data_IF_604446029705
#
_entry.id   IF_604446029705
#
_cell.length_a   1.000
_cell.length_b   1.000
_cell.length_c   1.000
_cell.angle_alpha   90.00
_cell.angle_beta   90.00
_cell.angle_gamma   90.00
#
_symmetry.space_group_name_H-M   'P 1'
#
loop_
_entity.id
_entity.type
_entity.pdbx_description
1 polymer ?
#
# COMPACT_ATOMS: atom_id res chain seq x y z
N UNK A 1 28.88 7.31 -33.05
CA UNK A 1 29.60 6.36 -32.43
C UNK A 1 29.27 6.89 -30.92
N UNK A 2 28.94 6.29 -30.06
CA UNK A 2 29.51 6.98 -28.61
C UNK A 2 31.33 6.85 -28.45
N UNK A 3 31.99 7.96 -27.75
CA UNK A 3 32.98 8.49 -27.48
C UNK A 3 33.78 7.61 -27.19
N UNK A 4 33.06 6.35 -26.34
CA UNK A 4 34.19 5.53 -25.77
C UNK A 4 33.57 4.12 -25.92
N UNK A 5 33.57 3.72 -27.60
CA UNK A 5 33.25 2.39 -27.86
C UNK A 5 34.71 2.10 -29.11
N UNK A 6 35.08 1.67 -28.86
CA UNK A 6 35.92 1.13 -29.73
C UNK A 6 35.70 0.19 -30.69
N UNK A 7 35.16 -0.48 -31.09
CA UNK A 7 34.06 -1.22 -31.63
C UNK A 7 32.14 -1.05 -32.08
N UNK A 8 31.72 -1.81 -33.37
CA UNK A 8 30.57 -1.48 -33.53
C UNK A 8 29.71 -2.66 -32.28
N UNK A 9 30.09 -3.51 -32.05
CA UNK A 9 29.24 -4.40 -30.88
C UNK A 9 29.73 -3.39 -29.87
N UNK A 10 30.47 -2.87 -29.27
CA UNK A 10 30.58 -2.18 -28.11
C UNK A 10 29.64 -0.75 -28.23
N UNK A 11 29.96 -0.27 -29.32
CA UNK A 11 28.76 0.99 -28.91
C UNK A 11 27.46 0.95 -29.09
N UNK A 12 26.73 -0.75 -29.75
CA UNK A 12 25.84 -1.42 -29.65
C UNK A 12 25.37 -1.58 -27.76
N UNK A 13 26.20 -2.19 -27.43
CA UNK A 13 26.24 -2.71 -25.81
C UNK A 13 25.86 -1.34 -25.01
N UNK A 14 26.93 -0.26 -25.39
CA UNK A 14 26.53 0.93 -24.59
C UNK A 14 25.25 1.32 -25.01
N UNK A 15 24.83 1.45 -25.74
CA UNK A 15 23.54 2.00 -26.48
C UNK A 15 22.34 1.50 -25.35
N UNK A 16 22.36 -0.02 -26.23
CA UNK A 16 21.62 -0.63 -25.07
C UNK A 16 21.36 -0.39 -24.00
N UNK A 17 22.26 -0.79 -23.19
CA UNK A 17 22.88 0.13 -21.37
C UNK A 17 22.07 1.66 -21.15
N UNK A 18 22.69 2.62 -21.97
CA UNK A 18 21.80 3.60 -21.93
C UNK A 18 20.51 3.84 -22.02
N UNK A 19 19.79 3.20 -23.40
CA UNK A 19 18.64 3.11 -23.18
C UNK A 19 17.81 2.90 -22.26
N UNK A 20 18.77 0.72 -21.34
CA UNK A 20 17.38 0.01 -20.55
C UNK A 20 17.98 1.34 -18.94
N UNK A 21 18.71 2.18 -18.78
CA UNK A 21 19.15 3.43 -17.89
C UNK A 21 17.93 4.42 -17.99
N UNK A 22 17.92 5.11 -19.27
CA UNK A 22 17.20 6.49 -20.09
C UNK A 22 15.13 5.46 -19.25
N UNK A 23 15.10 4.27 -19.95
CA UNK A 23 13.81 3.79 -19.75
C UNK A 23 13.39 3.66 -17.87
N UNK A 24 14.51 3.03 -17.13
CA UNK A 24 14.28 3.45 -16.07
C UNK A 24 14.43 4.55 -14.83
N UNK A 25 15.35 5.62 -15.76
CA UNK A 25 15.01 7.16 -15.44
C UNK A 25 13.29 7.07 -15.49
N UNK A 26 12.75 7.48 -16.77
CA UNK A 26 11.35 7.77 -17.47
C UNK A 26 10.41 7.32 -16.54
N UNK A 27 10.81 6.11 -16.31
CA UNK A 27 9.55 4.93 -15.06
C UNK A 27 9.25 5.92 -14.28
N UNK A 28 10.99 5.66 -13.42
CA UNK A 28 10.69 6.38 -12.15
C UNK A 28 9.92 7.85 -12.15
N UNK A 29 10.52 8.95 -12.74
CA UNK A 29 9.95 10.03 -13.19
C UNK A 29 8.17 9.84 -13.55
N UNK A 30 8.13 9.36 -14.67
CA UNK A 30 6.22 9.04 -14.84
C UNK A 30 5.37 8.52 -13.29
N UNK A 31 6.24 7.82 -12.50
CA UNK A 31 5.76 7.23 -11.41
C UNK A 31 5.47 7.91 -10.16
N UNK A 32 6.25 8.84 -10.30
CA UNK A 32 6.48 9.90 -9.22
C UNK A 32 5.36 10.89 -9.43
N UNK A 33 5.60 11.26 -10.76
CA UNK A 33 4.67 12.32 -10.89
C UNK A 33 2.89 11.85 -10.93
N UNK A 34 2.84 10.77 -11.40
CA UNK A 34 1.55 10.02 -11.38
C UNK A 34 0.82 10.07 -10.18
N UNK A 35 2.11 9.42 -8.98
CA UNK A 35 2.07 9.13 -7.15
C UNK A 35 1.32 10.82 -6.66
N UNK A 36 2.34 12.00 -7.01
CA UNK A 36 2.23 13.51 -6.68
C UNK A 36 0.72 13.71 -6.82
N UNK A 37 0.29 13.71 -8.06
CA UNK A 37 -1.07 14.33 -8.24
C UNK A 37 -2.06 13.23 -7.76
N UNK A 38 -1.97 12.18 -7.42
CA UNK A 38 -3.16 11.39 -6.85
C UNK A 38 -3.50 12.11 -5.43
N UNK A 39 -2.04 11.80 -4.94
CA UNK A 39 -1.63 12.48 -3.57
C UNK A 39 -2.14 13.71 -2.92
N UNK A 40 -2.18 14.64 -4.06
CA UNK A 40 -2.39 15.94 -3.99
C UNK A 40 -3.94 16.01 -3.93
N UNK A 41 -4.85 14.98 -4.60
CA UNK A 41 -5.97 15.46 -4.82
C UNK A 41 -6.87 14.57 -3.40
N UNK A 42 -6.11 13.26 -2.80
CA UNK A 42 -6.78 12.98 -1.67
C UNK A 42 -6.42 13.72 -0.51
N UNK A 43 -4.87 14.76 -0.48
CA UNK A 43 -5.16 15.69 0.37
C UNK A 43 -5.71 16.99 0.81
N UNK A 44 -6.23 17.21 -0.83
CA UNK A 44 -7.24 18.39 -0.57
C UNK A 44 -8.36 18.02 -0.21
N UNK A 45 -9.06 16.55 -0.20
CA UNK A 45 -10.27 16.34 -0.13
C UNK A 45 -10.18 15.81 1.64
N UNK A 46 -9.31 15.22 1.93
CA UNK A 46 -9.26 14.77 3.48
C UNK A 46 -7.86 15.01 3.72
N UNK A 47 -7.46 16.25 4.56
CA UNK A 47 -5.96 16.88 5.35
C UNK A 47 -5.16 15.67 5.92
N UNK A 48 -5.80 14.78 7.24
CA UNK A 48 -5.56 13.94 7.41
C UNK A 48 -5.03 12.62 7.22
N UNK A 49 -5.45 12.30 5.95
CA UNK A 49 -5.49 11.59 5.29
C UNK A 49 -3.93 11.39 4.92
N UNK A 50 -2.87 12.33 4.99
CA UNK A 50 -1.48 12.18 4.43
C UNK A 50 -0.60 11.38 5.64
N UNK A 51 -0.94 11.89 6.99
CA UNK A 51 -0.07 11.57 7.75
C UNK A 51 -0.55 9.50 7.83
N UNK A 52 -2.02 9.39 7.71
CA UNK A 52 -2.16 7.72 7.51
C UNK A 52 -1.84 7.48 6.29
N UNK A 53 -1.34 7.57 4.84
CA UNK A 53 -1.17 6.83 4.19
C UNK A 53 1.02 6.88 4.63
N UNK A 54 1.52 7.96 4.88
CA UNK A 54 2.47 8.19 5.08
C UNK A 54 3.41 6.79 6.18
N UNK A 55 2.28 6.69 7.08
CA UNK A 55 2.51 5.80 8.57
C UNK A 55 2.56 4.21 7.42
N UNK A 56 1.27 3.92 7.29
CA UNK A 56 1.23 2.68 6.65
C UNK A 56 2.23 2.60 5.53
N UNK A 57 2.60 3.39 4.87
CA UNK A 57 3.83 3.19 3.63
C UNK A 57 5.11 3.16 4.62
N UNK A 58 5.24 4.20 5.69
CA UNK A 58 6.63 3.41 6.43
C UNK A 58 6.77 2.29 6.93
N UNK A 59 5.45 1.35 7.67
CA UNK A 59 5.28 0.40 8.27
C UNK A 59 5.60 -1.27 7.17
N UNK A 60 4.69 -0.53 5.68
CA UNK A 60 4.66 -1.69 4.73
C UNK A 60 6.24 -1.79 4.30
N UNK A 61 7.11 -0.45 4.20
CA UNK A 61 8.80 -1.12 4.23
C UNK A 61 9.25 -2.00 4.69
N UNK A 62 9.36 -1.61 6.19
CA UNK A 62 9.79 -2.17 7.29
C UNK A 62 9.14 -3.76 7.03
N UNK A 63 8.37 -4.39 7.18
CA UNK A 63 7.39 -5.74 7.17
C UNK A 63 8.06 -5.97 5.99
N UNK A 64 7.88 -5.69 4.70
CA UNK A 64 8.70 -6.38 3.09
C UNK A 64 9.99 -6.22 3.47
N UNK A 65 10.65 -5.58 3.95
CA UNK A 65 12.12 -6.07 4.26
C UNK A 65 12.15 -6.94 5.25
N UNK A 66 11.48 -7.12 6.47
CA UNK A 66 11.42 -8.49 7.26
C UNK A 66 11.16 -9.47 6.78
N UNK A 67 10.48 -9.52 5.64
CA UNK A 67 10.16 -10.80 4.52
C UNK A 67 11.12 -11.08 3.89
N UNK A 68 12.24 -10.61 3.69
CA UNK A 68 12.97 -10.59 2.44
C UNK A 68 12.13 -10.50 1.52
N UNK A 69 11.52 -9.57 0.97
CA UNK A 69 11.03 -9.64 -0.27
C UNK A 69 12.22 -8.37 -1.38
N UNK A 70 12.00 -9.18 -2.76
CA UNK A 70 13.13 -8.22 -3.44
C UNK A 70 12.81 -6.26 -3.54
N UNK A 71 13.60 -5.84 -3.97
CA UNK A 71 13.49 -4.08 -3.96
C UNK A 71 12.26 -3.90 -4.91
N UNK A 72 12.13 -4.77 -5.78
CA UNK A 72 10.97 -4.02 -7.04
C UNK A 72 9.57 -4.64 -5.81
N UNK A 73 9.23 -5.57 -5.45
CA UNK A 73 8.42 -5.71 -4.90
C UNK A 73 8.21 -4.59 -3.10
N UNK A 74 8.97 -4.68 -2.82
CA UNK A 74 9.29 -3.38 -2.00
C UNK A 74 8.74 -2.19 -2.37
N UNK A 75 9.19 -1.60 -3.63
CA UNK A 75 8.87 -0.10 -3.55
C UNK A 75 7.41 -0.40 -4.41
N UNK A 76 7.13 -1.14 -4.74
CA UNK A 76 5.40 -1.50 -5.19
C UNK A 76 4.24 -1.64 -4.26
N UNK A 77 4.88 -2.31 -3.04
CA UNK A 77 4.64 -2.37 -1.59
C UNK A 77 4.07 -0.75 -1.26
N UNK A 78 5.34 -0.29 -0.98
CA UNK A 78 5.23 0.82 -0.70
C UNK A 78 4.00 2.08 -1.09
N UNK A 79 4.03 1.84 -2.74
CA UNK A 79 3.49 2.55 -3.57
C UNK A 79 2.32 2.26 -3.29
N UNK A 80 1.60 1.44 -3.38
CA UNK A 80 0.62 0.55 -3.09
C UNK A 80 0.06 1.05 -1.78
N UNK A 81 1.03 1.06 -0.42
CA UNK A 81 0.45 1.39 1.14
C UNK A 81 0.40 2.90 0.46
N UNK A 82 0.59 3.81 -0.26
CA UNK A 82 0.35 5.03 -0.33
C UNK A 82 -1.17 5.25 -0.92
N UNK A 83 -1.73 4.25 -1.81
CA UNK A 83 -2.47 4.69 -2.72
C UNK A 83 -3.62 4.10 -2.81
N UNK A 84 -3.54 2.72 -1.48
CA UNK A 84 -4.82 1.77 -1.42
C UNK A 84 -5.97 2.44 -1.12
N UNK A 85 -5.89 4.07 -0.88
CA UNK A 85 -7.54 4.25 -0.15
C UNK A 85 -7.48 5.38 -1.43
N UNK A 86 -6.91 5.61 -2.67
CA UNK A 86 -7.01 6.51 -3.52
C UNK A 86 -8.70 6.59 -3.65
N UNK A 87 -9.54 5.29 -4.06
CA UNK A 87 -10.51 5.08 -5.00
C UNK A 87 -11.66 5.68 -3.90
N UNK A 88 -10.86 6.31 -2.61
CA UNK A 88 -12.39 7.15 -1.72
C UNK A 88 -12.50 8.26 -2.50
N UNK A 89 -12.02 8.97 -3.08
CA UNK A 89 -12.02 10.36 -3.65
C UNK A 89 -13.35 10.15 -4.58
N UNK A 90 -13.93 8.84 -4.84
CA UNK A 90 -15.14 8.80 -5.35
C UNK A 90 -16.59 8.64 -5.03
N UNK A 91 -16.18 8.21 -3.70
CA UNK A 91 -17.28 7.57 -2.31
C UNK A 91 -18.04 9.23 -2.06
N UNK A 92 -19.24 8.93 -2.21
CA UNK A 92 -20.29 10.45 -1.91
C UNK A 92 -20.05 10.69 -0.30
N UNK A 93 -19.86 12.14 0.34
CA UNK A 93 -19.54 12.25 1.64
C UNK A 93 -20.62 11.73 2.36
N UNK A 94 -21.65 11.19 1.84
CA UNK A 94 -22.63 11.20 2.84
C UNK A 94 -22.63 9.67 3.57
N UNK A 95 -21.89 8.93 2.34
CA UNK A 95 -21.28 7.65 3.18
C UNK A 95 -19.61 7.48 4.11
N UNK A 96 -19.29 8.64 3.21
CA UNK A 96 -17.26 8.78 3.94
C UNK A 96 -17.58 9.14 4.98
N UNK A 97 -18.36 10.11 5.36
CA UNK A 97 -18.34 10.91 6.40
C UNK A 97 -19.45 11.07 7.18
N UNK A 98 -20.36 9.12 7.04
CA UNK A 98 -21.73 9.15 8.01
C UNK A 98 -20.96 8.85 9.36
N UNK A 99 -21.88 9.16 9.89
CA UNK A 99 -21.96 9.28 11.75
C UNK A 99 -22.44 8.08 11.97
N UNK A 100 -21.66 7.20 12.55
CA UNK A 100 -21.95 5.57 12.93
C UNK A 100 -21.75 4.52 11.44
N UNK A 101 -22.30 3.34 12.29
CA UNK A 101 -22.12 1.93 11.10
C UNK A 101 -22.59 2.43 9.64
N UNK A 102 -22.57 1.85 8.41
CA UNK A 102 -22.57 1.89 7.42
C UNK A 102 -23.67 0.75 7.37
N UNK A 103 -24.87 1.23 6.64
CA UNK A 103 -25.61 -0.46 6.17
C UNK A 103 -25.23 -0.89 5.09
N UNK A 104 -25.76 -2.05 4.79
CA UNK A 104 -25.53 -3.09 3.91
C UNK A 104 -25.03 -2.33 2.49
N UNK A 105 -25.75 -1.54 2.00
CA UNK A 105 -26.14 -1.28 0.81
C UNK A 105 -24.87 0.06 0.47
N UNK A 106 -24.23 0.46 1.50
CA UNK A 106 -23.20 1.62 1.85
C UNK A 106 -22.37 1.19 2.09
N UNK A 107 -22.17 -0.23 2.92
CA UNK A 107 -21.15 -0.55 2.89
C UNK A 107 -20.42 -1.46 1.45
N UNK A 108 -21.55 -2.39 0.69
CA UNK A 108 -21.31 -2.18 -0.78
C UNK A 108 -20.45 -1.13 -1.48
N UNK A 109 -21.28 -0.09 -1.61
CA UNK A 109 -20.56 1.03 -2.07
C UNK A 109 -18.94 1.45 -1.77
N UNK A 110 -19.20 1.54 -0.38
CA UNK A 110 -18.06 2.03 0.52
C UNK A 110 -16.67 0.86 -0.39
N UNK A 111 -16.54 -0.52 -0.49
CA UNK A 111 -16.35 -1.37 -0.49
C UNK A 111 -15.05 -1.64 -2.43
N UNK A 112 -16.45 -0.56 -2.79
CA UNK A 112 -16.17 -0.25 -4.50
C UNK A 112 -14.49 0.58 -4.69
N UNK A 113 -14.45 1.13 -3.52
CA UNK A 113 -12.71 2.66 -3.40
C UNK A 113 -11.79 1.53 -3.89
N UNK A 114 -11.81 0.09 -3.75
CA UNK A 114 -10.38 -0.69 -4.28
C UNK A 114 -10.72 -0.84 -5.57
N UNK A 115 -11.57 -0.98 -6.50
CA UNK A 115 -11.79 -1.21 -7.50
C UNK A 115 -11.82 0.09 -8.68
N UNK A 116 -11.95 1.23 -8.05
CA UNK A 116 -11.66 2.13 -7.99
C UNK A 116 -10.51 2.79 -7.77
N UNK A 117 -10.02 2.54 -7.24
CA UNK A 117 -8.51 3.06 -6.73
C UNK A 117 -7.80 2.46 -8.30
N UNK A 118 -7.70 1.18 -8.39
CA UNK A 118 -7.56 0.08 -9.25
C UNK A 118 -7.36 0.78 -10.54
N UNK A 119 -8.55 1.08 -11.03
CA UNK A 119 -8.62 2.10 -12.20
C UNK A 119 -8.27 3.21 -12.50
N UNK A 120 -8.02 3.80 -11.42
CA UNK A 120 -7.27 5.38 -11.29
C UNK A 120 -5.91 5.21 -11.16
N UNK A 121 -5.00 4.40 -10.07
CA UNK A 121 -3.46 4.37 -10.54
C UNK A 121 -3.45 3.35 -11.35
N UNK A 122 -4.18 2.44 -12.35
CA UNK A 122 -3.53 1.67 -13.65
C UNK A 122 -3.98 2.35 -14.83
N UNK A 123 -4.38 3.46 -14.65
CA UNK A 123 -4.82 4.92 -16.08
C UNK A 123 -3.16 5.18 -16.37
N UNK A 124 -1.85 5.50 -15.33
CA UNK A 124 -0.69 5.47 -16.04
C UNK A 124 -0.31 3.57 -16.11
N UNK A 125 0.39 3.31 -16.92
CA UNK A 125 0.63 2.26 -18.09
C UNK A 125 1.47 1.71 -16.76
N UNK A 126 2.62 2.00 -16.44
CA UNK A 126 3.75 2.07 -15.62
C UNK A 126 2.92 1.70 -13.48
N UNK A 127 2.37 2.10 -13.51
CA UNK A 127 0.97 2.03 -12.28
C UNK A 127 0.52 0.96 -12.36
N UNK A 128 0.26 -0.21 -12.96
CA UNK A 128 -0.44 -0.72 -13.25
C UNK A 128 -0.59 -1.67 -12.03
N UNK A 129 1.22 -2.15 -11.82
CA UNK A 129 1.39 -3.38 -10.60
C UNK A 129 0.99 -2.82 -9.59
N UNK A 130 1.13 -1.45 -9.03
CA UNK A 130 0.82 -1.27 -7.93
C UNK A 130 -1.15 -1.14 -7.88
N UNK A 131 -2.01 -0.74 -9.19
CA UNK A 131 -3.35 -0.59 -9.30
C UNK A 131 -3.70 -2.14 -8.78
N UNK A 132 -2.74 -3.63 -9.00
CA UNK A 132 -3.62 -4.86 -8.82
C UNK A 132 -3.47 -5.15 -7.62
N UNK A 133 -2.21 -4.40 -6.47
CA UNK A 133 -2.27 -4.36 -4.92
C UNK A 133 -2.95 -3.30 -4.13
N UNK A 134 -3.81 -2.18 -4.94
CA UNK A 134 -4.27 -1.39 -4.43
C UNK A 134 -5.92 -2.34 -4.48
N UNK A 135 -6.28 -3.30 -5.59
CA UNK A 135 -7.77 -4.18 -5.89
C UNK A 135 -7.66 -5.07 -4.69
N UNK A 136 -6.45 -5.93 -4.30
CA UNK A 136 -6.49 -6.58 -3.11
C UNK A 136 -6.05 -6.00 -2.29
N UNK A 137 -5.89 -4.84 -1.86
CA UNK A 137 -5.93 -4.10 -0.21
C UNK A 137 -6.57 -4.88 1.07
N UNK A 138 -7.75 -5.30 0.65
CA UNK A 138 -8.93 -5.76 1.46
C UNK A 138 -9.24 -6.77 1.72
N UNK A 139 -8.53 -7.53 0.73
CA UNK A 139 -8.75 -8.80 0.82
C UNK A 139 -8.23 -9.79 2.05
N UNK A 140 -8.66 -10.79 2.83
CA UNK A 140 -8.58 -11.26 3.45
C UNK A 140 -7.85 -12.93 3.60
N UNK A 141 -7.35 -13.06 4.59
CA UNK A 141 -6.40 -14.45 4.50
C UNK A 141 -7.97 -15.34 4.54
N UNK A 142 -8.92 -15.79 5.21
CA UNK A 142 -9.66 -16.98 4.68
C UNK A 142 -10.89 -16.51 4.01
N UNK A 143 -10.47 -15.38 2.84
CA UNK A 143 -11.62 -15.25 1.80
C UNK A 143 -12.90 -15.01 1.73
N UNK A 144 -12.89 -14.57 3.41
CA UNK A 144 -14.18 -13.14 3.72
C UNK A 144 -14.05 -12.27 3.16
N UNK A 145 -12.58 -11.62 2.58
CA UNK A 145 -12.60 -10.23 2.06
C UNK A 145 -13.12 -9.44 1.13
N UNK A 146 -12.51 -8.82 0.25
CA UNK A 146 -13.26 -8.04 -0.84
C UNK A 146 -12.33 -7.21 -1.90
N UNK A 147 -12.12 -7.16 -3.29
CA UNK A 147 -13.79 -7.38 -4.03
C UNK A 147 -13.64 -8.59 -4.28
N UNK A 148 -12.60 -9.61 -5.05
CA UNK A 148 -12.80 -10.51 -5.12
C UNK A 148 -12.86 -12.16 -4.48
N UNK A 149 -12.46 -11.54 -3.42
CA UNK A 149 -12.80 -12.93 -2.07
C UNK A 149 -11.51 -13.98 -2.27
N UNK A 150 -10.31 -13.32 -2.73
CA UNK A 150 -9.03 -14.26 -2.65
C UNK A 150 -8.68 -14.94 -1.42
N UNK A 151 -8.07 -15.97 -1.10
CA UNK A 151 -7.64 -16.16 -0.21
C UNK A 151 -6.34 -17.20 -0.28
N UNK A 152 -5.73 -16.76 1.14
CA UNK A 152 -4.77 -17.78 1.49
C UNK A 152 -3.05 -17.14 0.44
N UNK A 153 -2.87 -17.40 -0.52
CA UNK A 153 -1.05 -17.14 -1.18
C UNK A 153 -2.05 -16.41 -2.30
N UNK A 154 -2.99 -16.99 -2.93
CA UNK A 154 -3.78 -16.07 -3.90
C UNK A 154 -3.80 -14.58 -3.57
N UNK A 155 -3.48 -14.10 -2.26
CA UNK A 155 -3.65 -12.48 -2.30
C UNK A 155 -2.41 -12.16 -2.40
N UNK A 156 -1.74 -10.75 -3.41
CA UNK A 156 -0.19 -10.78 -3.64
C UNK A 156 0.14 -10.68 -2.11
N UNK A 157 1.58 -10.87 -2.05
CA UNK A 157 2.03 -10.44 -1.08
C UNK A 157 2.31 -9.19 -0.42
N UNK A 158 2.42 -8.59 -1.52
CA UNK A 158 2.40 -6.91 -1.29
C UNK A 158 0.93 -6.32 -0.73
N UNK A 159 -0.15 -7.26 -0.92
CA UNK A 159 -1.79 -6.77 -0.65
C UNK A 159 -1.88 -6.57 1.00
N UNK A 160 -1.16 -8.12 1.11
CA UNK A 160 -1.16 -8.35 2.36
C UNK A 160 -0.38 -7.66 3.25
N UNK A 161 0.78 -6.91 2.56
CA UNK A 161 1.26 -6.30 3.64
C UNK A 161 0.95 -4.97 4.23
N UNK A 162 0.05 -4.50 3.05
CA UNK A 162 -0.83 -3.26 3.21
C UNK A 162 -1.81 -3.65 3.76
N UNK A 163 -2.17 -4.51 4.24
CA UNK A 163 -3.90 -5.10 4.63
C UNK A 163 -3.56 -4.70 6.39
N UNK A 164 -2.11 -5.25 6.90
CA UNK A 164 -1.79 -5.74 8.22
C UNK A 164 -1.67 -4.30 8.63
N UNK A 165 -0.79 -3.44 7.63
CA UNK A 165 -0.14 -2.45 8.15
C UNK A 165 -1.29 -1.00 8.19
N UNK A 166 -2.22 -0.84 7.57
CA UNK A 166 -3.34 -0.21 7.45
C UNK A 166 -4.28 -0.63 8.78
N UNK A 167 -4.38 -1.70 9.23
CA UNK A 167 -5.57 -2.63 10.07
C UNK A 167 -4.37 -1.92 11.51
N UNK A 168 -3.11 -2.02 11.87
CA UNK A 168 -2.50 -1.33 12.45
C UNK A 168 -2.39 0.19 12.90
N UNK A 169 -2.22 0.36 12.03
CA UNK A 169 -2.51 2.03 11.81
C UNK A 169 -3.73 2.93 12.20
N UNK A 170 -4.87 1.72 11.48
CA UNK A 170 -6.17 2.02 11.49
C UNK A 170 -6.97 1.47 13.06
N UNK A 171 -5.85 1.17 13.98
CA UNK A 171 -6.45 0.47 15.38
C UNK A 171 -5.79 2.04 16.39
N UNK A 172 -4.28 2.25 16.04
CA UNK A 172 -3.40 2.98 16.93
C UNK A 172 -3.62 4.72 16.80
N UNK A 173 -4.42 4.54 15.41
CA UNK A 173 -4.61 6.46 15.07
C UNK A 173 -6.08 6.72 16.15
N UNK A 174 -6.15 7.66 16.11
CA UNK A 174 -7.58 8.32 17.01
C UNK A 174 -8.74 8.60 15.88
N UNK A 175 -9.44 8.00 15.87
CA UNK A 175 -11.10 8.41 15.12
C UNK A 175 -11.76 9.22 15.60
N UNK A 176 -12.69 9.43 14.86
CA UNK A 176 -14.07 10.84 15.64
C UNK A 176 -14.95 9.79 16.41
N UNK A 177 -14.89 8.40 15.85
CA UNK A 177 -15.75 7.72 17.04
C UNK A 177 -15.33 6.54 17.81
N UNK A 178 -13.96 6.74 17.69
CA UNK A 178 -13.28 5.46 18.65
C UNK A 178 -11.89 6.37 19.30
N UNK A 179 -11.55 5.57 20.26
CA UNK A 179 -10.38 6.18 21.20
C UNK A 179 -9.45 4.71 20.35
N UNK A 180 -7.72 5.66 20.12
CA UNK A 180 -6.64 4.65 19.95
C UNK A 180 -6.58 3.72 20.47
N UNK A 181 -6.73 2.47 20.34
CA UNK A 181 -5.96 1.21 20.98
C UNK A 181 -4.19 1.71 21.37
N UNK A 182 -4.02 0.83 22.75
CA UNK A 182 -2.69 1.06 23.14
C UNK A 182 -1.86 0.09 21.79
N UNK A 183 -0.34 0.07 21.73
CA UNK A 183 0.28 -0.60 20.74
C UNK A 183 -0.22 -2.13 20.94
N UNK A 184 -0.10 -2.31 22.38
CA UNK A 184 0.09 -3.82 23.22
C UNK A 184 -1.85 -3.88 22.78
N UNK A 185 -3.14 -3.59 22.99
CA UNK A 185 -3.87 -3.77 22.43
C UNK A 185 -4.06 -4.16 21.00
N UNK A 186 -3.14 -3.58 19.96
CA UNK A 186 -3.30 -3.54 18.49
C UNK A 186 -2.66 -5.00 18.23
N UNK A 187 -1.42 -5.22 18.89
CA UNK A 187 -0.38 -6.08 18.81
C UNK A 187 -1.19 -7.47 18.90
N UNK A 188 -1.85 -7.84 20.28
CA UNK A 188 -3.38 -8.74 20.67
C UNK A 188 -4.35 -9.19 19.52
N UNK A 189 -4.47 -7.83 18.59
CA UNK A 189 -5.73 -8.19 17.88
C UNK A 189 -5.35 -8.34 16.59
N UNK A 190 -4.06 -8.32 16.03
CA UNK A 190 -2.91 -9.00 15.54
C UNK A 190 -2.67 -10.20 15.18
N UNK A 191 -2.29 -10.46 16.40
CA UNK A 191 -2.43 -12.43 16.92
C UNK A 191 -3.35 -12.55 16.59
N UNK A 192 -4.88 -12.14 17.26
CA UNK A 192 -5.79 -12.67 17.27
C UNK A 192 -6.32 -13.14 15.84
N UNK A 193 -6.11 -12.06 14.71
CA UNK A 193 -6.24 -12.04 13.62
C UNK A 193 -5.66 -13.06 12.63
N UNK A 194 -4.27 -13.58 12.93
CA UNK A 194 -3.45 -14.15 12.33
C UNK A 194 -4.08 -15.94 12.14
N UNK A 195 -3.80 -16.07 10.47
CA UNK A 195 -4.53 -17.34 10.44
C UNK A 195 -6.44 -17.13 9.54
N UNK A 196 -6.64 -15.82 10.00
CA UNK A 196 -8.19 -15.86 9.51
C UNK A 196 -8.23 -14.40 8.61
N UNK A 197 -8.03 -13.33 9.49
CA UNK A 197 -7.96 -11.85 8.72
C UNK A 197 -6.73 -11.53 8.00
N UNK A 198 -5.87 -11.91 8.45
CA UNK A 198 -4.12 -11.69 7.97
C UNK A 198 -3.60 -12.78 7.49
N UNK A 199 -2.31 -13.14 6.99
CA UNK A 199 -1.84 -13.57 7.00
C UNK A 199 -0.97 -13.86 7.91
N UNK A 200 -0.50 -15.02 8.46
CA UNK A 200 0.32 -15.07 9.77
C UNK A 200 1.67 -14.92 9.57
N UNK A 201 2.50 -15.13 8.34
CA UNK A 201 3.62 -15.08 8.04
C UNK A 201 3.87 -13.08 8.08
N UNK A 202 2.71 -12.05 7.68
CA UNK A 202 2.91 -11.15 7.46
C UNK A 202 2.69 -10.73 8.63
N UNK A 203 2.10 -11.15 10.29
CA UNK A 203 1.65 -10.68 11.18
C UNK A 203 2.81 -11.13 12.33
N UNK A 204 3.75 -11.97 11.90
CA UNK A 204 4.80 -12.67 12.52
C UNK A 204 6.18 -11.43 12.26
N UNK A 205 6.31 -10.84 11.02
CA UNK A 205 7.14 -9.86 10.44
C UNK A 205 6.84 -8.23 11.06
N UNK A 206 5.92 -8.01 10.92
CA UNK A 206 5.15 -6.90 11.96
C UNK A 206 5.37 -7.04 13.28
N UNK A 207 5.09 -7.95 14.19
CA UNK A 207 5.81 -8.14 15.27
C UNK A 207 7.26 -7.80 15.41
N UNK A 208 7.44 -8.70 14.79
CA UNK A 208 9.45 -8.15 14.79
C UNK A 208 9.74 -7.12 14.70
N UNK A 209 8.96 -6.51 13.52
CA UNK A 209 8.86 -4.49 13.43
C UNK A 209 9.01 -3.62 14.69
N UNK A 210 7.46 -4.24 15.10
CA UNK A 210 7.26 -4.07 16.36
C UNK A 210 7.83 -3.57 17.60
N UNK A 211 8.87 -4.62 17.60
CA UNK A 211 9.49 -5.25 18.72
C UNK A 211 11.04 -4.38 18.57
N UNK A 212 10.88 -3.81 17.72
CA UNK A 212 12.49 -2.54 17.37
C UNK A 212 12.29 -1.81 18.74
N UNK A 213 13.41 -1.30 18.98
CA UNK A 213 13.60 -0.45 19.91
C UNK A 213 12.66 1.14 19.17
N UNK A 214 12.05 1.97 20.02
CA UNK A 214 11.11 3.03 19.83
C UNK A 214 11.48 3.80 18.79
N UNK A 215 13.10 4.20 19.53
CA UNK A 215 13.88 4.97 18.29
C UNK A 215 14.17 4.65 16.58
N UNK A 216 14.08 3.16 16.58
CA UNK A 216 14.34 2.20 15.24
C UNK A 216 12.56 2.36 14.16
N UNK A 217 12.08 2.66 14.92
CA UNK A 217 10.79 2.60 14.14
C UNK A 217 10.64 3.23 13.56
N UNK A 218 9.56 2.83 11.87
CA UNK A 218 9.71 4.04 11.10
C UNK A 218 8.62 5.03 11.17
N UNK A 219 7.55 4.93 12.13
CA UNK A 219 6.67 5.94 12.38
C UNK A 219 6.20 6.57 14.14
N UNK A 220 6.03 7.54 13.92
CA UNK A 220 6.06 8.61 15.33
C UNK A 220 5.46 7.33 16.45
N UNK A 221 5.94 7.23 17.27
CA UNK A 221 5.01 6.72 18.64
C UNK A 221 4.10 7.48 19.30
N UNK A 222 2.74 8.08 19.14
CA UNK A 222 2.33 8.76 20.24
C UNK A 222 2.29 8.43 21.48
#
# INVERSE_FOLDING_TARGET
MPRDAATAGEALAIADQRMYADKGAQRGSAHSAAREVLIQLLTEREPDLLRHMNDVALLARAVARALDLDIETIETTVRAAELHDVGKVAIPDSILHKPGALDPDERRFMEKHTLIGERIVSAAEAMRPVGRIVRSSHERWDGAGYPDGLAGEDIPVAARVVFVCDAFDAMTSAREYRPPLTRAEAVEELRRGAGTQFDPRVVAAMLDVLAAPAADLPIATA
#
